data_IF_780952134174
#
_entry.id   IF_780952134174
#
_cell.length_a   1.000
_cell.length_b   1.000
_cell.length_c   1.000
_cell.angle_alpha   90.00
_cell.angle_beta   90.00
_cell.angle_gamma   90.00
#
_symmetry.space_group_name_H-M   'P 1'
#
loop_
_entity.id
_entity.type
_entity.pdbx_description
1 polymer ?
#
# COMPACT_ATOMS: atom_id res chain seq x y z
N UNK A 1 12.85 7.21 12.24
CA UNK A 1 13.74 6.37 13.52
C UNK A 1 12.80 5.54 14.59
N UNK A 2 13.30 4.34 13.86
CA UNK A 2 12.10 3.08 14.53
C UNK A 2 12.27 2.94 16.06
N UNK A 3 10.54 3.37 16.74
CA UNK A 3 10.36 3.17 17.97
C UNK A 3 11.29 1.87 18.52
N UNK A 4 12.16 1.97 19.35
CA UNK A 4 12.17 0.90 20.23
C UNK A 4 11.49 -0.46 20.11
N UNK A 5 10.12 0.25 20.55
CA UNK A 5 8.46 -0.64 20.80
C UNK A 5 8.35 -1.30 19.53
N UNK A 6 8.75 -0.45 18.39
CA UNK A 6 8.30 -1.14 16.84
C UNK A 6 9.46 -2.43 16.73
N UNK A 7 10.56 -2.06 17.08
CA UNK A 7 12.00 -3.01 16.48
C UNK A 7 11.57 -4.21 17.60
N UNK A 8 11.48 -4.39 19.18
CA UNK A 8 10.48 -5.26 19.53
C UNK A 8 9.62 -6.08 18.91
N UNK A 9 8.19 -5.17 18.83
CA UNK A 9 7.64 -6.00 18.12
C UNK A 9 7.65 -6.70 17.00
N UNK A 10 8.36 -5.99 16.03
CA UNK A 10 8.77 -7.19 14.90
C UNK A 10 9.67 -8.24 14.76
N UNK A 11 10.37 -8.24 16.13
CA UNK A 11 11.42 -9.39 16.44
C UNK A 11 10.29 -10.30 17.04
N UNK A 12 9.48 -10.00 17.50
CA UNK A 12 8.52 -10.88 18.30
C UNK A 12 7.39 -11.49 17.49
N UNK A 13 6.66 -10.88 16.69
CA UNK A 13 6.10 -11.04 15.27
C UNK A 13 6.90 -12.24 14.53
N UNK A 14 8.18 -11.77 14.38
CA UNK A 14 9.08 -12.51 13.11
C UNK A 14 9.52 -13.83 14.03
N UNK A 15 9.34 -14.15 15.18
CA UNK A 15 9.76 -15.20 15.77
C UNK A 15 8.53 -15.90 16.29
N UNK A 16 7.56 -15.89 16.36
CA UNK A 16 6.21 -16.33 16.17
C UNK A 16 5.93 -17.33 15.47
N UNK A 17 5.15 -18.43 15.94
CA UNK A 17 4.63 -19.80 15.19
C UNK A 17 3.33 -19.22 14.19
N UNK A 18 3.64 -19.80 12.95
CA UNK A 18 3.03 -19.26 11.54
C UNK A 18 1.04 -19.52 11.92
N UNK A 19 0.92 -19.96 12.86
CA UNK A 19 -0.25 -20.42 13.23
C UNK A 19 -0.81 -18.98 13.77
N UNK A 20 -0.46 -18.56 14.71
CA UNK A 20 -0.43 -16.77 15.54
C UNK A 20 -0.67 -15.73 14.41
N UNK A 21 0.47 -16.13 13.53
CA UNK A 21 0.24 -14.93 12.06
C UNK A 21 -0.98 -14.92 11.42
N UNK A 22 -1.34 -16.45 11.33
CA UNK A 22 -2.76 -16.56 10.55
C UNK A 22 -3.74 -15.84 11.13
N UNK A 23 -3.82 -16.29 12.64
CA UNK A 23 -4.90 -15.92 12.91
C UNK A 23 -5.15 -14.31 13.28
N UNK A 24 -4.10 -13.97 13.37
CA UNK A 24 -3.80 -12.43 14.01
C UNK A 24 -4.51 -11.65 12.51
N UNK A 25 -3.65 -12.37 11.42
CA UNK A 25 -4.57 -12.03 9.97
C UNK A 25 -5.49 -12.53 9.93
N UNK A 26 -6.29 -13.34 9.72
CA UNK A 26 -7.86 -13.61 9.98
C UNK A 26 -8.82 -12.57 10.87
N UNK A 27 -8.17 -12.54 12.28
CA UNK A 27 -9.03 -11.54 13.26
C UNK A 27 -9.09 -10.63 12.28
N UNK A 28 -7.71 -9.49 12.25
CA UNK A 28 -7.97 -8.49 11.62
C UNK A 28 -8.85 -8.47 10.19
N UNK A 29 -8.77 -9.42 9.52
CA UNK A 29 -9.33 -9.29 8.19
C UNK A 29 -10.94 -9.51 8.23
N UNK A 30 -11.53 -10.30 9.18
CA UNK A 30 -12.56 -10.47 9.84
C UNK A 30 -13.52 -9.28 10.86
N UNK A 31 -12.59 -8.38 11.19
CA UNK A 31 -12.92 -7.40 11.85
C UNK A 31 -13.04 -6.26 11.08
N UNK A 32 -12.27 -6.26 9.80
CA UNK A 32 -12.28 -5.08 8.61
C UNK A 32 -13.50 -5.83 7.45
N UNK A 33 -13.73 -6.59 7.52
CA UNK A 33 -15.07 -7.47 6.31
C UNK A 33 -15.85 -7.47 7.17
N UNK A 34 -15.80 -7.43 8.56
CA UNK A 34 -17.67 -7.27 8.82
C UNK A 34 -17.80 -6.02 9.35
N UNK A 35 -17.12 -4.82 9.36
CA UNK A 35 -17.04 -3.56 9.15
C UNK A 35 -17.58 -3.21 7.62
N UNK A 36 -17.31 -3.56 6.59
CA UNK A 36 -17.67 -3.59 4.95
C UNK A 36 -18.72 -3.59 5.05
N UNK A 37 -19.02 -5.14 5.41
CA UNK A 37 -20.80 -5.83 5.87
C UNK A 37 -21.64 -4.72 6.29
N UNK A 38 -21.24 -4.11 7.60
CA UNK A 38 -21.96 -3.41 8.11
C UNK A 38 -22.37 -2.29 7.27
N UNK A 39 -21.82 -1.45 6.60
CA UNK A 39 -21.59 -0.27 5.59
C UNK A 39 -22.47 -0.85 4.56
N UNK A 40 -22.27 -2.01 3.91
CA UNK A 40 -22.81 -2.58 2.79
C UNK A 40 -24.55 -2.48 2.78
N UNK A 41 -24.90 -3.10 4.44
CA UNK A 41 -26.03 -3.42 4.62
C UNK A 41 -26.76 -1.94 4.59
N UNK A 42 -25.80 -0.79 5.62
CA UNK A 42 -26.38 0.86 5.73
C UNK A 42 -26.55 1.44 4.76
N UNK A 43 -25.60 1.27 3.60
CA UNK A 43 -26.26 1.42 2.31
C UNK A 43 -27.07 0.82 1.05
N UNK A 44 -27.84 -0.42 1.89
CA UNK A 44 -28.21 -0.78 0.80
C UNK A 44 -27.94 -1.54 -0.36
N UNK A 45 -26.22 -1.57 -0.40
CA UNK A 45 -25.61 -2.29 -1.26
C UNK A 45 -25.06 -3.84 -1.46
N UNK A 46 -25.26 -4.16 -2.20
CA UNK A 46 -24.66 -5.94 -2.32
C UNK A 46 -23.04 -5.36 -2.11
N UNK A 47 -23.01 -6.38 -0.52
CA UNK A 47 -21.33 -6.59 -0.41
C UNK A 47 -20.48 -7.39 -1.04
N UNK A 48 -21.00 -8.09 -1.71
CA UNK A 48 -20.66 -9.09 -2.73
C UNK A 48 -20.30 -8.54 -4.15
N UNK A 49 -21.19 -7.64 -4.81
CA UNK A 49 -21.04 -6.40 -5.78
C UNK A 49 -21.51 -7.72 -6.93
N UNK A 50 -22.19 -8.34 -7.22
CA UNK A 50 -22.57 -9.63 -7.85
C UNK A 50 -21.96 -10.69 -7.69
N UNK A 51 -20.95 -11.26 -7.29
CA UNK A 51 -20.15 -12.70 -7.07
C UNK A 51 -20.87 -13.72 -6.47
N UNK A 52 -20.94 -14.32 -7.10
CA UNK A 52 -21.67 -15.65 -6.41
C UNK A 52 -20.85 -17.07 -6.61
N UNK A 53 -21.28 -18.12 -6.42
CA UNK A 53 -20.95 -19.02 -7.15
C UNK A 53 -21.57 -20.03 -8.18
N UNK A 54 -21.36 -18.92 -9.46
CA UNK A 54 -21.77 -19.47 -10.50
C UNK A 54 -20.40 -19.45 -11.98
N UNK A 55 -20.91 -19.86 -12.86
CA UNK A 55 -20.43 -19.80 -14.29
C UNK A 55 -19.88 -18.58 -14.82
N UNK A 56 -21.04 -17.19 -14.19
CA UNK A 56 -20.42 -16.01 -14.53
C UNK A 56 -19.58 -15.62 -13.75
N UNK A 57 -19.68 -15.59 -12.45
CA UNK A 57 -18.57 -15.59 -11.35
C UNK A 57 -17.40 -15.77 -11.77
N UNK A 58 -16.76 -17.53 -12.33
CA UNK A 58 -16.02 -18.28 -12.60
C UNK A 58 -15.22 -16.93 -13.78
N UNK A 59 -15.92 -16.81 -15.35
CA UNK A 59 -15.86 -16.31 -16.36
C UNK A 59 -15.27 -14.53 -15.64
N UNK A 60 -15.63 -14.11 -15.29
CA UNK A 60 -15.36 -12.59 -14.64
C UNK A 60 -14.28 -13.11 -13.84
N UNK A 61 -13.88 -13.69 -12.53
CA UNK A 61 -12.87 -14.00 -11.93
C UNK A 61 -11.32 -14.34 -12.92
N UNK A 62 -11.46 -14.69 -14.44
CA UNK A 62 -10.93 -15.20 -15.57
C UNK A 62 -10.15 -14.32 -16.07
N UNK A 63 -11.46 -12.85 -16.73
CA UNK A 63 -11.35 -12.18 -17.32
C UNK A 63 -10.82 -11.15 -16.33
N UNK A 64 -10.98 -10.76 -15.03
CA UNK A 64 -9.96 -10.47 -14.01
C UNK A 64 -8.24 -10.21 -14.37
N UNK A 65 -8.24 -12.08 -14.21
CA UNK A 65 -7.11 -12.35 -14.33
C UNK A 65 -6.21 -12.05 -15.20
N UNK A 66 -7.06 -12.26 -16.61
CA UNK A 66 -6.06 -11.88 -17.88
C UNK A 66 -6.07 -10.32 -17.82
N UNK A 67 -6.90 -9.67 -17.73
CA UNK A 67 -7.20 -8.01 -17.72
C UNK A 67 -5.26 -7.42 -16.68
N UNK A 68 -5.17 -8.35 -15.47
CA UNK A 68 -4.24 -7.46 -14.47
C UNK A 68 -3.13 -8.19 -15.42
N UNK A 69 -2.61 -9.12 -16.33
CA UNK A 69 -1.33 -9.44 -16.93
C UNK A 69 -0.34 -8.44 -16.82
N UNK A 70 -0.62 -7.16 -17.74
CA UNK A 70 -0.07 -6.05 -17.69
C UNK A 70 0.43 -5.42 -16.72
N UNK A 71 -0.31 -5.63 -15.37
CA UNK A 71 0.08 -4.54 -14.52
C UNK A 71 0.78 -6.05 -13.22
N UNK A 72 0.68 -7.05 -13.54
CA UNK A 72 1.49 -8.30 -13.05
C UNK A 72 2.99 -8.43 -13.54
N UNK A 73 3.25 -8.35 -14.89
CA UNK A 73 4.80 -7.66 -15.73
C UNK A 73 5.00 -6.39 -15.27
N UNK A 74 4.30 -5.37 -14.84
CA UNK A 74 4.87 -4.28 -14.65
C UNK A 74 5.29 -4.01 -13.29
N UNK A 75 4.61 -4.64 -12.54
CA UNK A 75 5.09 -4.78 -10.96
C UNK A 75 6.16 -6.04 -10.90
N UNK A 76 6.33 -7.21 -11.48
CA UNK A 76 7.35 -7.92 -11.76
C UNK A 76 8.11 -7.33 -12.13
N UNK A 77 8.60 -6.33 -13.36
CA UNK A 77 9.44 -5.62 -13.37
C UNK A 77 10.06 -4.68 -12.48
N UNK A 78 9.40 -3.79 -11.71
CA UNK A 78 9.55 -2.81 -10.89
C UNK A 78 10.67 -3.11 -9.75
N UNK A 79 10.16 -4.72 -9.51
CA UNK A 79 10.96 -5.70 -8.21
C UNK A 79 12.89 -5.88 -8.92
N UNK A 80 12.92 -5.64 -10.12
CA UNK A 80 14.07 -5.61 -10.83
C UNK A 80 15.14 -4.83 -10.40
N UNK A 81 16.43 -5.70 -10.73
CA UNK A 81 18.15 -4.45 -9.97
C UNK A 81 17.95 -3.13 -11.02
N UNK A 82 17.81 -3.32 -12.36
CA UNK A 82 17.62 -2.34 -13.51
C UNK A 82 16.70 -1.13 -13.50
N UNK A 83 15.57 -1.80 -12.64
CA UNK A 83 14.71 -0.51 -12.72
C UNK A 83 14.64 -0.26 -11.01
N UNK A 84 15.60 -0.69 -10.31
CA UNK A 84 15.59 0.03 -8.71
C UNK A 84 17.02 0.96 -8.89
N UNK A 85 17.73 0.53 -9.94
CA UNK A 85 18.69 1.49 -10.28
C UNK A 85 18.46 2.72 -11.47
N UNK A 86 17.47 2.31 -11.79
CA UNK A 86 16.84 3.66 -13.00
C UNK A 86 16.34 4.75 -12.33
N UNK A 87 14.72 3.74 -11.19
CA UNK A 87 14.37 4.90 -10.08
C UNK A 87 14.40 4.37 -8.55
N UNK A 88 15.69 5.09 -8.44
CA UNK A 88 15.91 4.91 -6.84
C UNK A 88 14.49 5.39 -5.72
N UNK A 89 13.87 6.15 -6.11
CA UNK A 89 12.44 5.80 -5.35
C UNK A 89 11.32 4.49 -5.06
N UNK A 90 11.48 3.81 -6.69
CA UNK A 90 11.48 2.26 -5.86
C UNK A 90 11.94 1.32 -5.32
N UNK A 91 13.35 1.62 -5.43
CA UNK A 91 13.93 1.27 -3.82
C UNK A 91 13.64 1.08 -2.61
N UNK A 92 13.44 2.43 -2.23
CA UNK A 92 12.95 2.80 -0.76
C UNK A 92 11.43 2.58 -0.73
N UNK A 93 10.87 2.11 -1.67
CA UNK A 93 9.22 1.58 -2.01
C UNK A 93 9.54 0.39 -1.67
N UNK A 94 9.54 -0.17 -2.41
CA UNK A 94 10.32 -2.01 -2.07
C UNK A 94 11.00 -2.51 -0.65
N UNK A 95 11.93 -1.15 -0.32
CA UNK A 95 12.09 -1.64 1.05
C UNK A 95 11.62 -1.10 2.27
N UNK A 96 10.25 -0.24 2.13
CA UNK A 96 9.45 -0.61 3.40
C UNK A 96 8.25 -1.38 2.95
N UNK A 97 8.08 -1.68 1.78
CA UNK A 97 6.79 -2.72 1.45
C UNK A 97 7.61 -3.99 1.96
N UNK A 98 8.90 -4.72 1.97
CA UNK A 98 9.56 -5.63 2.42
C UNK A 98 9.35 -5.31 3.73
N UNK A 99 9.92 -4.03 4.71
CA UNK A 99 10.25 -3.89 6.27
C UNK A 99 8.68 -4.07 6.31
N UNK A 100 7.48 -3.62 6.39
CA UNK A 100 6.00 -3.91 6.73
C UNK A 100 5.82 -5.37 6.66
N UNK A 101 5.85 -6.28 5.57
CA UNK A 101 5.58 -7.63 5.39
C UNK A 101 6.45 -9.06 5.90
N UNK A 102 7.81 -8.44 6.05
CA UNK A 102 8.72 -9.15 6.13
C UNK A 102 8.46 -10.50 7.37
N UNK A 103 7.94 -9.79 8.29
CA UNK A 103 7.54 -10.31 9.96
C UNK A 103 6.52 -11.15 9.75
N UNK A 104 5.48 -11.10 9.00
CA UNK A 104 4.41 -11.96 8.91
C UNK A 104 4.68 -13.13 7.61
N UNK A 105 5.29 -12.06 6.58
CA UNK A 105 5.73 -13.43 5.44
C UNK A 105 6.59 -14.83 5.93
N UNK A 106 7.74 -13.90 6.86
CA UNK A 106 8.64 -15.05 7.40
C UNK A 106 8.23 -16.34 8.11
N UNK A 107 9.06 -17.60 7.94
CA UNK A 107 7.89 -19.16 7.75
C UNK A 107 7.21 -19.46 7.48
N UNK A 108 6.29 -18.48 6.52
CA UNK A 108 5.04 -19.25 6.04
C UNK A 108 5.10 -20.33 4.70
N UNK A 109 4.37 -20.96 4.68
CA UNK A 109 4.25 -22.29 3.52
C UNK A 109 3.14 -21.26 2.25
N UNK A 110 3.55 -22.00 1.50
CA UNK A 110 2.80 -21.41 -0.44
C UNK A 110 1.59 -21.49 0.66
N UNK A 111 0.52 -22.20 0.91
CA UNK A 111 -1.01 -22.70 1.11
C UNK A 111 -1.41 -21.27 2.32
N UNK A 112 -0.34 -21.21 3.45
CA UNK A 112 -0.56 -19.54 3.73
C UNK A 112 -0.25 -18.65 3.92
N UNK A 113 0.95 -18.61 2.83
CA UNK A 113 0.51 -17.19 2.03
C UNK A 113 -0.04 -17.12 1.31
N UNK A 114 -0.83 -18.09 0.54
CA UNK A 114 -2.20 -17.71 -0.19
C UNK A 114 -3.30 -17.43 0.93
N UNK A 115 -3.60 -17.65 1.79
CA UNK A 115 -4.25 -17.33 3.03
C UNK A 115 -4.43 -16.18 2.97
N UNK A 116 -2.98 -15.90 3.75
CA UNK A 116 -2.20 -14.52 4.25
C UNK A 116 -3.05 -13.24 2.83
N UNK A 117 -2.90 -13.27 1.49
CA UNK A 117 -3.18 -12.88 0.75
C UNK A 117 -4.47 -12.70 0.73
N UNK A 118 -5.74 -13.97 0.67
CA UNK A 118 -6.98 -13.69 0.95
C UNK A 118 -7.89 -12.84 1.90
N UNK A 119 -6.42 -12.84 3.26
CA UNK A 119 -6.88 -12.02 4.01
C UNK A 119 -6.72 -10.83 4.08
N UNK A 120 -5.66 -10.24 3.47
CA UNK A 120 -5.66 -8.98 3.39
C UNK A 120 -6.03 -8.07 1.82
N UNK A 121 -6.68 -9.04 1.34
CA UNK A 121 -7.07 -8.68 -0.38
C UNK A 121 -8.59 -8.34 -0.44
N UNK A 122 -9.23 -9.45 0.03
CA UNK A 122 -10.90 -9.46 0.47
C UNK A 122 -11.51 -8.84 1.22
N UNK A 123 -10.74 -8.30 2.31
CA UNK A 123 -11.54 -7.24 3.08
C UNK A 123 -11.31 -5.82 2.70
N UNK A 124 -10.42 -5.60 2.11
CA UNK A 124 -9.85 -4.26 1.62
C UNK A 124 -10.36 -3.91 0.53
N UNK A 125 -10.48 -4.97 -0.95
CA UNK A 125 -11.35 -5.06 -1.47
C UNK A 125 -13.45 -4.73 -1.95
N UNK A 126 -14.17 -5.58 -0.71
CA UNK A 126 -15.34 -5.35 0.09
C UNK A 126 -15.45 -3.85 0.29
N UNK A 127 -14.30 -3.37 1.51
CA UNK A 127 -14.51 -2.11 2.12
C UNK A 127 -14.49 -0.78 0.85
N UNK A 128 -13.21 -1.06 0.17
CA UNK A 128 -13.22 -0.60 -0.97
C UNK A 128 -13.91 -0.09 -2.03
N UNK A 129 -14.58 -1.19 -2.50
CA UNK A 129 -15.38 -0.98 -3.93
C UNK A 129 -17.05 -1.12 -3.36
N UNK A 130 -17.55 -1.95 -2.86
CA UNK A 130 -19.03 -2.17 -2.91
C UNK A 130 -19.27 -1.04 -1.84
N UNK A 131 -18.86 -1.26 -0.41
CA UNK A 131 -19.37 -0.35 0.83
C UNK A 131 -18.72 0.79 0.70
N UNK A 132 -17.51 1.31 -0.31
CA UNK A 132 -17.39 2.82 -0.16
C UNK A 132 -18.43 3.53 -1.04
N UNK A 133 -18.07 2.75 -2.29
CA UNK A 133 -18.91 3.15 -3.90
C UNK A 133 -19.69 2.98 -3.70
N UNK A 134 -20.75 2.39 -3.20
CA UNK A 134 -21.88 2.37 -2.72
C UNK A 134 -22.75 3.25 -1.70
N UNK A 135 -22.07 3.88 -0.77
CA UNK A 135 -22.23 4.87 0.24
C UNK A 135 -22.18 6.40 -0.90
N UNK A 136 -20.60 6.58 -1.44
CA UNK A 136 -20.86 7.65 -2.24
C UNK A 136 -21.32 7.61 -3.31
N UNK A 137 -21.87 6.63 -4.07
CA UNK A 137 -22.85 6.67 -5.47
C UNK A 137 -24.10 7.21 -5.50
N UNK A 138 -25.26 6.33 -3.77
CA UNK A 138 -26.02 7.29 -3.17
C UNK A 138 -26.57 8.43 -2.63
N UNK A 139 -24.84 9.17 -2.22
CA UNK A 139 -24.47 10.74 -2.08
C UNK A 139 -24.72 11.38 -3.40
N UNK A 140 -23.93 11.17 -4.63
CA UNK A 140 -24.05 11.42 -5.75
C UNK A 140 -25.24 11.66 -6.19
N UNK A 141 -26.16 10.45 -6.65
CA UNK A 141 -27.11 10.33 -6.78
C UNK A 141 -28.47 11.40 -5.95
N UNK A 142 -28.34 11.99 -5.20
CA UNK A 142 -28.94 12.59 -4.30
C UNK A 142 -28.92 13.61 -4.72
N UNK A 143 -27.50 14.21 -5.17
CA UNK A 143 -26.82 15.74 -5.62
C UNK A 143 -27.47 15.83 -6.92
N UNK A 144 -27.36 14.46 -8.10
CA UNK A 144 -28.05 14.18 -9.22
C UNK A 144 -29.71 14.46 -9.21
N UNK A 145 -30.39 14.26 -8.62
CA UNK A 145 -31.53 14.63 -8.78
C UNK A 145 -31.62 16.26 -8.29
N UNK A 146 -31.06 16.44 -7.43
CA UNK A 146 -31.19 17.83 -7.74
C UNK A 146 -30.97 19.17 -8.04
N UNK A 147 -29.86 18.50 -9.24
CA UNK A 147 -29.17 19.08 -10.77
C UNK A 147 -30.58 18.68 -11.83
N UNK A 148 -30.92 17.70 -11.45
CA UNK A 148 -31.84 17.56 -12.71
C UNK A 148 -32.79 18.53 -12.34
N UNK A 149 -33.44 19.10 -11.32
CA UNK A 149 -34.44 19.80 -11.22
C UNK A 149 -34.17 21.30 -11.42
N UNK A 150 -32.64 21.64 -11.80
CA UNK A 150 -32.12 22.96 -12.33
C UNK A 150 -32.41 22.82 -14.02
N UNK A 151 -32.57 21.81 -14.36
CA UNK A 151 -32.69 21.46 -15.80
C UNK A 151 -31.68 21.41 -16.42
N UNK A 152 -30.69 20.18 -15.81
CA UNK A 152 -29.03 19.97 -16.42
C UNK A 152 -29.46 18.32 -16.55
N UNK A 153 -28.89 18.22 -17.36
CA UNK A 153 -29.03 16.45 -17.99
C UNK A 153 -28.01 15.76 -16.81
N UNK A 154 -28.01 15.40 -16.11
CA UNK A 154 -26.59 14.07 -15.53
C UNK A 154 -26.48 13.06 -16.34
N UNK A 155 -25.68 12.68 -17.23
CA UNK A 155 -25.25 11.04 -17.24
C UNK A 155 -25.35 10.01 -16.20
N UNK A 156 -26.31 8.71 -16.74
CA UNK A 156 -26.37 7.58 -15.47
C UNK A 156 -25.07 7.51 -15.04
N UNK A 157 -23.79 7.08 -16.14
CA UNK A 157 -22.62 6.73 -15.73
C UNK A 157 -21.96 7.95 -14.62
N UNK A 158 -22.68 9.01 -14.51
CA UNK A 158 -21.82 10.22 -13.93
C UNK A 158 -21.49 10.00 -12.38
N UNK A 159 -22.49 9.72 -11.51
CA UNK A 159 -22.09 9.22 -10.19
C UNK A 159 -21.51 8.08 -9.43
N UNK A 160 -21.80 7.43 -10.64
CA UNK A 160 -20.88 5.97 -10.04
C UNK A 160 -19.52 6.37 -10.57
N UNK A 161 -19.08 6.86 -11.68
CA UNK A 161 -17.70 7.38 -12.08
C UNK A 161 -17.41 8.50 -10.92
N UNK A 162 -17.79 9.54 -11.20
CA UNK A 162 -17.53 10.03 -9.56
C UNK A 162 -17.16 9.90 -8.48
N UNK A 163 -17.79 8.64 -8.25
CA UNK A 163 -17.71 7.97 -6.58
C UNK A 163 -16.57 7.47 -6.89
N UNK A 164 -15.86 6.42 -8.29
CA UNK A 164 -14.92 6.02 -8.62
C UNK A 164 -13.81 6.68 -8.08
N UNK A 165 -13.61 7.53 -8.73
CA UNK A 165 -12.54 8.97 -8.59
C UNK A 165 -12.38 9.34 -7.52
N UNK A 166 -13.56 9.58 -6.38
CA UNK A 166 -13.51 9.96 -4.95
C UNK A 166 -13.04 9.02 -4.35
N UNK A 167 -13.38 7.46 -4.77
CA UNK A 167 -12.73 6.43 -3.77
C UNK A 167 -11.50 6.12 -3.79
N UNK A 168 -10.47 6.22 -5.14
CA UNK A 168 -9.46 6.19 -5.89
C UNK A 168 -8.70 7.36 -5.05
N UNK A 169 -8.90 8.71 -4.99
CA UNK A 169 -8.44 9.97 -4.50
C UNK A 169 -8.28 9.69 -2.73
N UNK A 170 -9.36 9.09 -1.77
CA UNK A 170 -9.56 8.36 -0.60
C UNK A 170 -8.49 7.66 -0.30
N UNK A 171 -8.51 6.64 -1.03
CA UNK A 171 -7.47 5.59 -1.02
C UNK A 171 -6.10 6.53 -1.04
N UNK A 172 -5.87 7.02 -2.17
CA UNK A 172 -4.21 7.55 -2.30
C UNK A 172 -3.95 8.46 -0.97
N UNK A 173 -5.02 9.96 -0.94
CA UNK A 173 -4.93 10.11 0.33
C UNK A 173 -4.62 9.69 1.91
N UNK A 174 -5.07 7.94 2.08
CA UNK A 174 -4.79 7.41 3.26
C UNK A 174 -3.54 6.78 2.98
N UNK A 175 -2.95 6.61 2.19
CA UNK A 175 -1.69 5.83 1.64
C UNK A 175 -0.58 7.22 1.89
N UNK A 176 -1.14 8.39 1.66
CA UNK A 176 0.12 9.45 1.93
C UNK A 176 0.41 10.10 3.31
N UNK A 177 -1.14 9.96 3.99
CA UNK A 177 -1.48 9.96 5.09
C UNK A 177 -0.38 8.98 6.67
N UNK A 178 -0.71 7.43 6.23
CA UNK A 178 -0.11 6.32 6.63
C UNK A 178 1.48 6.15 6.40
N UNK A 179 2.16 6.98 5.28
CA UNK A 179 3.29 6.55 4.94
C UNK A 179 4.31 8.47 5.03
N UNK A 180 3.28 9.26 5.18
CA UNK A 180 3.90 10.61 5.88
C UNK A 180 4.84 10.36 6.56
N UNK A 181 6.04 11.28 6.22
CA UNK A 181 7.11 11.54 7.54
C UNK A 181 6.26 12.72 8.60
N UNK A 182 6.61 12.03 9.62
CA UNK A 182 5.69 12.56 10.68
C UNK A 182 6.34 13.51 10.99
N UNK A 183 5.88 14.85 11.83
CA UNK A 183 6.32 16.34 12.08
C UNK A 183 7.48 16.19 12.69
N UNK A 184 7.47 15.26 13.86
CA UNK A 184 8.28 14.67 14.40
C UNK A 184 10.06 14.10 14.10
N UNK A 185 9.92 13.35 12.99
CA UNK A 185 10.61 12.88 12.22
C UNK A 185 11.68 14.02 11.34
N UNK A 186 10.72 14.76 10.53
CA UNK A 186 11.17 15.92 9.93
C UNK A 186 11.63 16.80 11.02
N UNK A 187 10.98 17.34 12.19
CA UNK A 187 11.87 18.34 13.28
C UNK A 187 13.24 17.42 13.58
N UNK A 188 12.77 16.32 13.73
CA UNK A 188 14.62 16.01 14.22
C UNK A 188 15.75 15.91 13.01
N UNK A 189 15.16 15.39 11.84
CA UNK A 189 16.07 15.42 10.88
C UNK A 189 16.33 16.97 10.67
N UNK A 190 15.55 17.58 10.91
CA UNK A 190 15.41 19.31 10.03
C UNK A 190 16.63 19.78 11.56
N UNK A 191 16.34 19.30 12.71
CA UNK A 191 17.28 19.90 13.73
C UNK A 191 18.28 19.53 13.44
N UNK A 192 18.95 17.95 13.36
CA UNK A 192 19.77 17.24 13.31
C UNK A 192 20.84 18.09 11.95
N UNK A 193 20.25 18.57 11.47
CA UNK A 193 21.23 18.80 9.88
C UNK A 193 21.20 20.63 10.29
N UNK A 194 20.30 21.55 11.18
CA UNK A 194 20.99 22.71 11.68
C UNK A 194 22.26 22.44 12.33
N UNK A 195 22.24 21.24 13.16
CA UNK A 195 23.33 21.26 14.65
C UNK A 195 24.51 20.13 14.12
N UNK A 196 24.59 19.86 12.77
CA UNK A 196 25.49 19.29 12.22
C UNK A 196 27.01 19.53 12.34
N UNK A 197 27.21 21.36 11.57
CA UNK A 197 28.22 21.56 11.91
C UNK A 197 28.71 22.01 13.21
N UNK A 198 27.89 22.20 14.24
CA UNK A 198 28.58 21.86 15.58
C UNK A 198 29.01 20.62 16.14
N UNK A 199 28.15 19.41 15.95
CA UNK A 199 28.46 18.11 16.62
C UNK A 199 30.00 18.18 15.77
N UNK A 200 30.12 18.09 14.38
CA UNK A 200 31.31 17.28 13.91
C UNK A 200 32.40 18.32 13.97
N UNK A 201 32.03 19.67 14.52
CA UNK A 201 33.17 20.08 15.17
C UNK A 201 34.01 19.68 16.15
N UNK A 202 32.94 19.70 17.48
CA UNK A 202 33.06 19.13 18.84
C UNK A 202 34.14 17.79 18.84
N UNK A 203 32.85 16.94 17.62
CA UNK A 203 33.83 15.26 17.51
C UNK A 203 34.90 15.06 17.67
N UNK A 204 35.51 16.21 16.26
CA UNK A 204 36.48 15.89 15.22
C UNK A 204 38.01 16.56 15.99
N UNK A 205 37.69 17.57 17.48
CA UNK A 205 38.24 18.27 17.83
C UNK A 205 39.19 17.42 18.75
N UNK A 206 39.09 16.09 18.70
CA UNK A 206 39.74 15.10 20.13
C UNK A 206 40.54 14.02 19.06
N UNK A 207 40.39 14.07 17.88
CA UNK A 207 41.07 12.84 17.29
C UNK A 207 41.79 14.00 16.10
N UNK A 208 43.55 13.44 16.40
CA UNK A 208 44.40 14.63 15.27
C UNK A 208 44.28 14.25 14.08
N UNK A 209 43.53 14.94 13.43
CA UNK A 209 43.22 14.67 12.17
C UNK A 209 42.58 15.94 11.38
N UNK A 210 43.43 16.40 10.40
CA UNK A 210 43.72 17.76 9.87
C UNK A 210 42.04 18.32 9.74
N UNK A 211 42.32 19.52 10.08
CA UNK A 211 41.00 20.27 9.73
C UNK A 211 39.78 20.87 8.82
N UNK A 212 40.31 19.87 7.48
CA UNK A 212 39.76 19.74 6.34
C UNK A 212 38.27 18.62 6.36
N UNK A 213 38.46 18.00 8.04
CA UNK A 213 37.60 16.60 7.99
C UNK A 213 36.03 17.38 8.52
N UNK A 214 35.51 17.83 9.06
CA UNK A 214 34.21 17.87 9.74
C UNK A 214 33.26 18.58 8.96
N UNK A 215 33.75 19.93 8.07
CA UNK A 215 33.03 20.70 7.69
C UNK A 215 32.84 20.12 6.47
N UNK A 216 33.11 19.09 6.05
CA UNK A 216 33.19 17.96 5.11
C UNK A 216 32.06 17.11 5.18
N UNK A 217 32.23 16.32 6.29
CA UNK A 217 31.59 15.31 7.04
C UNK A 217 30.36 15.88 7.35
N UNK A 218 29.99 17.30 7.96
CA UNK A 218 28.85 18.06 8.09
C UNK A 218 28.10 18.51 6.36
N UNK A 219 28.55 18.44 5.66
CA UNK A 219 27.99 18.83 4.17
C UNK A 219 27.97 17.62 3.60
N UNK A 220 28.27 16.37 4.06
CA UNK A 220 27.97 14.90 3.54
C UNK A 220 26.61 14.53 4.40
N UNK A 221 26.48 15.15 5.69
CA UNK A 221 25.51 14.40 6.25
C UNK A 221 24.05 15.01 5.80
N UNK A 222 24.82 16.53 5.43
CA UNK A 222 23.43 17.39 5.48
C UNK A 222 22.39 17.10 3.88
N UNK A 223 23.51 16.54 3.28
CA UNK A 223 23.14 16.10 1.50
C UNK A 223 22.45 14.82 1.83
N UNK A 224 23.33 13.86 2.66
CA UNK A 224 22.73 12.63 2.69
C UNK A 224 21.07 12.73 3.72
N UNK A 225 20.73 13.60 4.39
CA UNK A 225 19.69 13.98 5.15
C UNK A 225 18.69 14.50 4.61
N UNK A 226 18.75 15.16 3.51
CA UNK A 226 18.13 16.25 2.44
C UNK A 226 17.91 15.53 1.47
N UNK A 227 18.71 14.38 0.64
CA UNK A 227 18.38 13.52 -0.18
C UNK A 227 17.43 12.51 0.72
N UNK A 228 17.87 11.96 1.33
CA UNK A 228 16.89 11.03 2.39
C UNK A 228 14.70 11.40 2.33
N UNK A 229 14.76 12.72 3.32
CA UNK A 229 13.66 13.34 3.18
C UNK A 229 12.98 13.39 1.53
N UNK A 230 13.81 13.88 0.59
CA UNK A 230 12.99 14.19 -0.96
C UNK A 230 13.12 12.59 -1.49
N UNK A 231 13.80 11.90 -1.44
CA UNK A 231 13.52 10.27 -2.05
C UNK A 231 12.19 9.56 -1.06
N UNK A 232 12.36 9.60 -0.04
CA UNK A 232 10.94 9.56 1.40
C UNK A 232 9.70 10.28 1.00
N UNK A 233 9.65 11.83 0.59
CA UNK A 233 8.40 12.42 -0.26
C UNK A 233 8.06 11.82 -1.41
N UNK A 234 9.15 11.49 -2.11
CA UNK A 234 9.19 10.76 -3.63
C UNK A 234 8.31 9.60 -3.60
N UNK A 235 8.91 9.00 -2.67
CA UNK A 235 8.10 7.48 -2.41
C UNK A 235 6.69 7.54 -2.37
N UNK A 236 6.45 8.10 -1.24
CA UNK A 236 5.11 8.29 -0.86
C UNK A 236 4.40 8.54 -1.85
N UNK A 237 4.47 9.75 -3.07
CA UNK A 237 3.64 10.28 -3.74
C UNK A 237 3.75 9.51 -4.96
N UNK A 238 4.58 9.03 -5.20
CA UNK A 238 4.66 7.40 -5.81
C UNK A 238 3.76 6.30 -5.61
N UNK A 239 3.61 5.62 -4.23
CA UNK A 239 2.72 4.79 -3.83
C UNK A 239 1.18 5.10 -3.79
N UNK A 240 1.01 6.56 -3.70
CA UNK A 240 -0.11 7.25 -3.42
C UNK A 240 -0.82 7.04 -4.85
N UNK A 241 -0.02 7.43 -6.16
CA UNK A 241 -0.57 7.48 -7.27
C UNK A 241 -0.41 5.95 -7.69
N UNK A 242 0.10 5.28 -7.50
CA UNK A 242 -0.16 3.97 -7.78
C UNK A 242 -1.50 3.22 -7.36
N UNK A 243 -2.13 3.52 -6.11
CA UNK A 243 -2.92 3.06 -5.76
C UNK A 243 -4.38 4.13 -5.68
N UNK A 244 -4.40 4.91 -6.06
CA UNK A 244 -5.30 5.69 -7.33
C UNK A 244 -5.68 4.77 -8.32
N UNK A 245 -4.33 4.87 -9.33
CA UNK A 245 -4.66 3.85 -10.33
C UNK A 245 -5.06 2.87 -10.09
N UNK A 246 -4.61 1.85 -9.49
CA UNK A 246 -4.65 0.40 -8.54
C UNK A 246 -6.59 0.49 -7.87
N UNK A 247 -7.48 1.50 -7.42
CA UNK A 247 -8.22 1.48 -6.89
C UNK A 247 -9.23 1.78 -8.49
N UNK A 248 -8.89 2.54 -9.33
CA UNK A 248 -9.73 3.04 -10.29
C UNK A 248 -9.62 2.01 -11.41
N UNK A 249 -8.43 0.97 -11.62
CA UNK A 249 -8.10 -0.18 -12.45
C UNK A 249 -9.01 -1.39 -12.06
N UNK A 250 -9.65 -1.14 -10.69
CA UNK A 250 -10.36 -2.70 -10.01
C UNK A 250 -11.41 -2.10 -9.94
N UNK A 251 -11.77 -0.78 -9.99
CA UNK A 251 -13.37 -0.32 -9.98
C UNK A 251 -13.91 -0.44 -11.16
N UNK A 252 -13.13 0.34 -12.52
CA UNK A 252 -13.37 -0.08 -13.70
C UNK A 252 -13.59 -1.36 -13.91
N UNK A 253 -12.83 -2.08 -13.54
CA UNK A 253 -12.61 -3.77 -13.92
C UNK A 253 -14.96 -4.56 -13.29
N UNK A 254 -14.75 -4.10 -12.34
CA UNK A 254 -15.68 -4.65 -11.28
C UNK A 254 -16.38 -4.18 -12.28
N UNK A 255 -16.76 -2.03 -12.52
CA UNK A 255 -17.62 -1.91 -13.53
C UNK A 255 -18.22 -2.53 -14.74
N UNK A 256 -17.11 -2.81 -15.42
CA UNK A 256 -17.31 -3.64 -17.24
C UNK A 256 -17.96 -4.93 -16.62
N UNK A 257 -17.39 -6.29 -15.76
CA UNK A 257 -18.21 -7.35 -15.44
C UNK A 257 -19.52 -7.24 -15.04
N UNK A 258 -19.36 -6.35 -14.01
CA UNK A 258 -21.11 -6.40 -13.41
C UNK A 258 -20.55 -7.43 -11.81
N UNK A 259 -19.41 -7.73 -11.78
CA UNK A 259 -19.37 -8.80 -11.01
C UNK A 259 -17.69 -8.26 -9.76
N UNK A 260 -17.64 -8.40 -8.73
CA UNK A 260 -16.20 -8.76 -7.93
C UNK A 260 -15.69 -9.67 -8.00
N UNK A 261 -15.59 -10.83 -8.39
CA UNK A 261 -14.72 -11.89 -8.82
C UNK A 261 -13.78 -11.54 -9.31
N UNK A 262 -14.22 -10.70 -11.03
CA UNK A 262 -12.86 -10.21 -11.63
C UNK A 262 -12.02 -8.82 -10.89
N UNK A 263 -12.13 -8.26 -10.21
CA UNK A 263 -11.41 -7.20 -9.10
C UNK A 263 -10.42 -8.32 -7.76
N UNK A 264 -11.41 -8.81 -7.48
CA UNK A 264 -10.76 -9.43 -6.42
C UNK A 264 -9.38 -10.19 -6.82
N UNK A 265 -9.95 -11.43 -7.68
CA UNK A 265 -8.69 -12.43 -8.47
C UNK A 265 -7.91 -11.50 -9.43
N UNK A 266 -8.13 -9.98 -9.51
CA UNK A 266 -7.20 -9.13 -10.01
C UNK A 266 -6.19 -8.63 -8.89
N UNK A 267 -6.96 -8.33 -7.75
CA UNK A 267 -5.84 -7.70 -6.59
C UNK A 267 -5.28 -9.12 -6.08
N UNK A 268 -5.99 -9.67 -5.75
CA UNK A 268 -5.15 -11.33 -5.33
C UNK A 268 -3.93 -11.80 -6.27
N UNK A 269 -4.22 -11.84 -7.34
CA UNK A 269 -2.89 -12.07 -8.32
C UNK A 269 -1.60 -10.52 -8.08
N UNK A 270 -2.05 -9.19 -7.68
CA UNK A 270 -1.07 -8.66 -7.63
C UNK A 270 -0.48 -8.48 -6.46
N UNK A 271 -1.27 -8.72 -5.67
CA UNK A 271 -0.75 -8.72 -4.32
C UNK A 271 0.33 -9.98 -4.30
N UNK A 272 -0.13 -11.10 -4.49
CA UNK A 272 0.36 -12.60 -4.58
C UNK A 272 1.83 -12.22 -4.69
N UNK A 273 1.96 -11.48 -6.19
CA UNK A 273 3.71 -11.48 -6.88
C UNK A 273 4.55 -10.30 -5.84
N UNK A 274 3.59 -9.47 -5.40
CA UNK A 274 4.43 -8.65 -4.57
C UNK A 274 5.09 -9.71 -3.04
N UNK A 275 4.45 -10.40 -2.69
CA UNK A 275 4.84 -10.97 -1.64
C UNK A 275 5.48 -12.21 -2.22
N UNK A 276 5.56 -12.63 -2.87
CA UNK A 276 6.86 -13.69 -3.97
C UNK A 276 8.02 -12.92 -3.40
N UNK A 277 8.30 -11.45 -3.98
CA UNK A 277 9.62 -11.05 -4.07
C UNK A 277 9.61 -10.59 -2.13
N UNK A 278 8.68 -10.23 -1.97
CA UNK A 278 9.30 -10.03 -0.47
C UNK A 278 9.59 -11.56 0.44
N UNK A 279 9.13 -12.21 0.13
CA UNK A 279 9.74 -14.08 0.29
C UNK A 279 10.87 -14.06 -0.11
N UNK A 280 11.30 -13.86 -1.11
CA UNK A 280 12.19 -13.87 -1.62
C UNK A 280 13.62 -13.29 -1.23
N UNK A 281 13.41 -12.23 -0.88
CA UNK A 281 14.41 -11.03 0.09
C UNK A 281 14.41 -11.84 1.42
N UNK A 282 13.92 -12.11 1.86
CA UNK A 282 14.10 -12.55 3.72
C UNK A 282 14.67 -14.22 3.58
N UNK A 283 14.37 -14.92 2.37
CA UNK A 283 14.78 -15.92 2.32
C UNK A 283 16.41 -15.40 1.79
N UNK A 284 16.52 -14.51 1.11
CA UNK A 284 17.85 -14.35 0.93
C UNK A 284 19.09 -13.53 2.17
N UNK A 285 18.30 -12.86 2.85
CA UNK A 285 18.91 -12.14 3.88
C UNK A 285 18.91 -13.50 5.03
N UNK A 286 18.20 -14.60 5.35
CA UNK A 286 19.02 -15.46 6.31
C UNK A 286 20.09 -16.14 5.76
N UNK A 287 20.45 -15.99 4.66
CA UNK A 287 21.60 -16.70 3.78
C UNK A 287 22.89 -16.69 4.11
N UNK A 288 23.08 -14.80 4.77
CA UNK A 288 23.89 -14.47 4.86
C UNK A 288 24.65 -14.14 6.35
N UNK A 289 23.42 -14.06 6.99
CA UNK A 289 23.28 -13.98 9.14
C UNK A 289 23.81 -15.65 9.39
N UNK A 290 24.53 -17.16 8.15
CA UNK A 290 24.51 -18.14 8.88
C UNK A 290 26.17 -18.49 8.10
#
# INVERSE_FOLDING_TARGET
MCDGEEEVLESYLSEQAPETKMSLSLLAGGVMSSGALALCWLTGSDPWGGASVSFHSLMAATLGAAACVPLLMLRAAMWTTEARLRFPVLEELQRWQAEQSSSIVRNLSAVQMAVLVCCDVLPTTVMTLPAAQGGLTASFQIYASHIRDWGVSVPEMGPPMAALGVTALLAAGARLFEHAITQEEHEVVATAMENADRYYRVMTNGVSGTAKDPDNAAKAFKAVASQWLQQRQQACTVLAALTAAEVTFLGLLWRMTGDMAAPLTAAMMMTSVEYAFVRKLTDAGMKHDR
#
